data_IF_955806335080
#
_entry.id   IF_955806335080
#
_cell.length_a   1.000
_cell.length_b   1.000
_cell.length_c   1.000
_cell.angle_alpha   90.00
_cell.angle_beta   90.00
_cell.angle_gamma   90.00
#
_symmetry.space_group_name_H-M   'P 1'
#
loop_
_entity.id
_entity.type
_entity.pdbx_description
1 polymer ?
#
# COMPACT_ATOMS: atom_id res chain seq x y z
N UNK A 1 -8.46 11.81 -16.82
CA UNK A 1 -7.87 12.88 -15.37
C UNK A 1 -6.57 12.64 -15.26
N UNK A 2 -5.60 14.12 -15.00
CA UNK A 2 -4.12 13.91 -15.14
C UNK A 2 -3.25 13.13 -14.27
N UNK A 3 -2.04 13.01 -14.19
CA UNK A 3 -1.19 12.33 -13.53
C UNK A 3 0.17 12.97 -13.57
N UNK A 4 1.11 13.63 -13.47
CA UNK A 4 1.70 14.71 -13.78
C UNK A 4 3.31 13.55 -14.13
N UNK A 5 3.73 14.44 -14.54
CA UNK A 5 5.70 13.88 -14.74
C UNK A 5 6.11 14.87 -15.17
N UNK A 6 6.96 15.73 -14.14
CA UNK A 6 7.65 17.03 -14.76
C UNK A 6 8.85 16.44 -15.66
N UNK A 7 9.50 16.62 -16.44
CA UNK A 7 10.79 16.40 -17.15
C UNK A 7 10.67 17.78 -17.84
N UNK A 8 11.95 18.53 -17.10
CA UNK A 8 12.51 19.86 -18.05
C UNK A 8 13.43 18.81 -18.91
N UNK A 9 12.64 19.28 -20.42
CA UNK A 9 12.98 19.48 -21.30
C UNK A 9 12.68 20.58 -22.12
N UNK A 10 14.04 21.54 -22.47
CA UNK A 10 14.20 22.26 -23.31
C UNK A 10 13.25 22.05 -24.49
N UNK A 11 12.62 22.82 -24.78
CA UNK A 11 12.31 23.53 -26.60
C UNK A 11 11.27 22.71 -26.99
N UNK A 12 10.48 23.12 -27.25
CA UNK A 12 9.26 22.96 -28.31
C UNK A 12 8.47 21.67 -28.95
N UNK A 13 7.27 21.51 -28.24
CA UNK A 13 5.53 21.03 -29.08
C UNK A 13 5.45 19.86 -28.48
N UNK A 14 4.78 19.94 -27.65
CA UNK A 14 3.94 17.98 -27.77
C UNK A 14 3.11 17.74 -29.36
N UNK A 15 3.65 17.07 -30.00
CA UNK A 15 3.09 16.11 -30.83
C UNK A 15 2.45 15.41 -30.36
N UNK A 16 0.88 15.04 -29.96
CA UNK A 16 0.06 13.85 -29.62
C UNK A 16 0.25 12.99 -30.88
N UNK A 17 1.09 11.92 -30.88
CA UNK A 17 0.74 10.24 -31.34
C UNK A 17 0.05 9.72 -30.31
N UNK A 18 -1.32 9.25 -30.42
CA UNK A 18 -1.93 8.36 -30.23
C UNK A 18 -1.36 6.69 -30.51
N UNK A 19 -0.42 6.75 -29.62
CA UNK A 19 -0.30 4.98 -29.40
C UNK A 19 -1.20 3.99 -28.70
N UNK A 20 -1.70 2.66 -29.73
CA UNK A 20 -2.32 2.02 -28.73
C UNK A 20 -1.50 0.97 -27.61
N UNK A 21 -1.91 1.33 -26.13
CA UNK A 21 -1.08 1.09 -25.18
C UNK A 21 -2.43 -0.08 -24.33
N UNK A 22 -2.37 -1.22 -24.78
CA UNK A 22 -2.73 -2.42 -23.98
C UNK A 22 -2.75 -2.25 -22.75
N UNK A 23 -3.80 -2.14 -21.86
CA UNK A 23 -4.15 -2.11 -20.40
C UNK A 23 -3.67 -3.73 -20.46
N UNK A 24 -2.67 -4.61 -19.87
CA UNK A 24 -2.49 -5.50 -19.44
C UNK A 24 -2.66 -5.69 -18.39
N UNK A 25 -3.62 -6.92 -17.85
CA UNK A 25 -3.90 -7.08 -16.68
C UNK A 25 -2.51 -7.63 -16.34
N UNK A 26 -1.46 -7.11 -15.92
CA UNK A 26 0.35 -7.64 -15.01
C UNK A 26 0.78 -6.33 -15.68
N UNK A 27 0.72 -4.80 -14.66
CA UNK A 27 1.68 -4.06 -14.64
C UNK A 27 2.86 -4.24 -13.89
N UNK A 28 3.85 -3.81 -13.95
CA UNK A 28 5.43 -3.93 -13.39
C UNK A 28 5.17 -3.75 -11.48
N UNK A 29 3.75 -3.37 -11.24
CA UNK A 29 3.33 -3.23 -9.59
C UNK A 29 2.65 -4.51 -8.99
N UNK A 30 2.60 -5.21 -10.67
CA UNK A 30 1.28 -6.75 -10.74
C UNK A 30 1.97 -7.95 -10.65
N UNK A 31 2.90 -7.86 -10.05
CA UNK A 31 3.01 -9.62 -8.91
C UNK A 31 2.70 -8.82 -7.52
N UNK A 32 2.09 -9.75 -6.38
CA UNK A 32 2.31 -9.61 -5.54
C UNK A 32 2.85 -10.92 -5.11
N UNK A 33 3.92 -11.02 -6.25
CA UNK A 33 4.77 -12.49 -6.58
C UNK A 33 5.41 -12.14 -5.28
N UNK A 34 6.94 -11.26 -5.52
CA UNK A 34 7.92 -11.52 -4.73
C UNK A 34 7.73 -11.05 -3.07
N UNK A 35 7.73 -11.71 -2.61
CA UNK A 35 7.79 -11.35 -1.46
C UNK A 35 9.20 -11.10 -0.31
N UNK A 36 9.31 -9.83 -0.97
CA UNK A 36 10.71 -8.82 -0.65
C UNK A 36 9.94 -7.73 0.20
N UNK A 37 10.74 -7.26 1.04
CA UNK A 37 10.41 -6.46 1.78
C UNK A 37 10.97 -5.01 0.45
N UNK A 38 9.93 -4.08 0.74
CA UNK A 38 9.86 -2.94 -0.71
C UNK A 38 10.44 -2.13 0.28
N UNK A 39 11.51 -1.38 -0.96
CA UNK A 39 12.49 -0.17 -1.48
C UNK A 39 12.03 1.09 -1.24
N UNK A 40 12.65 1.50 -0.57
CA UNK A 40 12.14 3.50 0.04
C UNK A 40 11.12 4.26 -1.07
N UNK A 41 11.68 3.92 -2.48
CA UNK A 41 11.40 4.21 -3.08
C UNK A 41 9.62 3.72 -3.78
N UNK A 42 9.46 2.64 -3.48
CA UNK A 42 8.38 1.96 -3.88
C UNK A 42 7.23 2.03 -2.37
N UNK A 43 8.18 2.06 -1.07
CA UNK A 43 6.82 2.43 -0.19
C UNK A 43 6.24 3.98 -0.39
N UNK A 44 6.90 5.05 -0.89
CA UNK A 44 6.67 6.62 -1.23
C UNK A 44 5.41 5.97 -2.24
N UNK A 45 5.87 5.43 -3.26
CA UNK A 45 4.87 5.54 -4.34
C UNK A 45 3.32 4.40 -3.82
N UNK A 46 3.90 3.44 -2.98
CA UNK A 46 2.64 2.42 -2.66
C UNK A 46 1.73 3.36 -1.35
N UNK A 47 2.61 4.41 -0.69
CA UNK A 47 1.68 5.44 0.02
C UNK A 47 0.61 6.13 -0.58
N UNK A 48 1.23 6.40 -1.85
CA UNK A 48 0.40 7.79 -2.85
C UNK A 48 -0.59 6.77 -3.65
N UNK A 49 -0.39 5.30 -4.41
CA UNK A 49 -0.92 5.27 -5.27
C UNK A 49 -2.10 3.86 -4.63
N UNK A 50 -1.55 2.97 -3.50
CA UNK A 50 -2.28 1.61 -2.79
C UNK A 50 -3.93 2.75 -2.53
N UNK A 51 -4.64 1.22 -2.76
CA UNK A 51 -6.48 1.65 -2.64
C UNK A 51 -6.89 1.89 -0.47
N UNK A 52 -5.62 1.42 -0.05
CA UNK A 52 -5.70 1.75 1.62
C UNK A 52 -4.34 2.07 1.95
N UNK A 53 -4.40 2.81 2.94
CA UNK A 53 -3.21 3.02 4.19
C UNK A 53 -3.23 2.78 5.32
N UNK A 54 -3.46 2.04 6.44
CA UNK A 54 -3.43 1.65 7.46
C UNK A 54 -2.12 1.59 8.80
N UNK A 55 -2.57 2.27 9.77
CA UNK A 55 -1.51 2.44 10.60
C UNK A 55 -2.17 1.34 11.86
N UNK A 56 -1.40 0.11 12.20
CA UNK A 56 -1.69 -0.54 13.23
C UNK A 56 -0.86 -1.91 13.37
N UNK A 57 -0.87 -2.77 14.03
CA UNK A 57 -0.63 -3.90 15.03
C UNK A 57 -1.23 -4.75 14.58
N UNK A 58 -0.26 -6.16 14.53
CA UNK A 58 -0.80 -6.93 14.13
C UNK A 58 -1.39 -8.21 15.20
N UNK A 59 -2.35 -8.41 15.09
CA UNK A 59 -2.84 -8.97 15.98
C UNK A 59 -3.46 -10.37 16.30
N UNK A 60 -3.62 -11.00 15.03
CA UNK A 60 -3.55 -12.34 14.83
C UNK A 60 -2.78 -12.86 13.23
N UNK A 61 -2.51 -14.27 12.76
CA UNK A 61 -2.38 -14.26 11.77
C UNK A 61 -2.79 -16.22 11.53
N UNK A 62 -3.86 -16.20 10.44
CA UNK A 62 -3.76 -17.50 9.93
C UNK A 62 -3.49 -17.85 8.61
N UNK A 63 -2.88 -19.17 8.41
CA UNK A 63 -2.57 -19.61 7.38
C UNK A 63 -3.84 -20.99 6.24
N UNK A 64 -4.19 -20.39 5.60
CA UNK A 64 -5.00 -20.71 4.62
C UNK A 64 -4.24 -21.76 3.56
N UNK A 65 -3.97 -23.01 4.13
CA UNK A 65 -3.21 -23.90 3.15
C UNK A 65 -4.12 -24.13 2.20
N UNK A 66 -5.63 -24.42 1.63
CA UNK A 66 -6.31 -24.42 0.72
C UNK A 66 -6.33 -23.27 -0.64
N UNK A 67 -6.73 -22.12 0.44
CA UNK A 67 -5.78 -20.87 -0.65
C UNK A 67 -4.92 -20.55 -1.12
N UNK A 68 -4.17 -21.22 -0.39
CA UNK A 68 -2.27 -20.95 -0.59
C UNK A 68 -2.19 -19.24 0.24
N UNK A 69 -3.07 -18.66 0.77
CA UNK A 69 -3.19 -17.32 1.55
C UNK A 69 -3.09 -17.32 2.73
N UNK A 70 -2.78 -16.20 3.06
CA UNK A 70 -2.49 -15.73 4.94
C UNK A 70 -3.57 -14.68 5.27
N UNK A 71 -4.52 -14.75 5.87
CA UNK A 71 -4.89 -13.87 6.77
C UNK A 71 -4.03 -13.01 7.68
N UNK A 72 -4.27 -11.83 7.80
CA UNK A 72 -3.14 -11.31 8.76
C UNK A 72 -4.58 -10.08 9.56
N UNK A 73 -4.85 -10.72 10.87
CA UNK A 73 -6.13 -10.22 11.98
C UNK A 73 -4.94 -8.58 12.26
N UNK A 74 -4.78 -7.17 11.95
CA UNK A 74 -4.99 -5.99 11.77
C UNK A 74 -5.44 -5.31 13.06
N UNK A 75 -5.31 -4.65 14.21
CA UNK A 75 -5.99 -4.15 15.10
C UNK A 75 -5.30 -2.31 14.49
N UNK A 76 -6.37 -1.66 13.72
CA UNK A 76 -5.80 -0.53 13.35
C UNK A 76 -6.13 0.24 14.07
N UNK A 77 -4.81 1.08 14.27
CA UNK A 77 -5.20 2.49 15.15
C UNK A 77 -5.37 3.29 14.91
N UNK A 78 -5.04 3.49 12.82
CA UNK A 78 -5.60 4.46 12.72
C UNK A 78 -5.55 4.39 10.77
N UNK A 79 -6.68 4.71 10.54
CA UNK A 79 -6.83 4.66 8.66
C UNK A 79 -6.37 5.55 8.00
N UNK A 80 -5.02 5.68 7.30
CA UNK A 80 -4.51 6.91 6.74
C UNK A 80 -4.84 7.37 5.48
N UNK A 81 -5.72 6.38 5.02
CA UNK A 81 -6.50 5.96 3.51
C UNK A 81 -7.02 5.03 2.76
N UNK A 82 -8.08 5.52 2.51
CA UNK A 82 -9.02 4.24 1.84
C UNK A 82 -9.59 4.96 0.65
N UNK A 83 -9.89 4.38 -0.65
CA UNK A 83 -10.60 4.60 -1.44
C UNK A 83 -11.84 3.96 -1.35
N UNK A 84 -12.09 3.25 -1.41
CA UNK A 84 -13.05 2.03 -0.73
C UNK A 84 -13.52 1.81 0.71
N UNK A 85 -15.07 2.04 1.22
CA UNK A 85 -15.27 1.70 2.97
C UNK A 85 -14.71 0.02 2.93
N UNK A 86 -13.42 -0.34 2.89
CA UNK A 86 -13.30 -1.78 3.11
C UNK A 86 -13.60 -1.97 4.62
N UNK A 87 -12.93 -0.62 5.34
CA UNK A 87 -12.53 -1.02 7.27
C UNK A 87 -14.13 -0.27 7.39
N UNK A 88 -14.90 -0.95 8.19
CA UNK A 88 -15.80 -0.64 8.97
C UNK A 88 -16.24 0.81 9.40
N UNK A 89 -16.57 1.80 9.12
CA UNK A 89 -16.81 3.29 9.83
C UNK A 89 -17.46 3.12 10.65
N UNK A 90 -16.43 2.79 11.92
CA UNK A 90 -16.46 3.18 13.28
C UNK A 90 -18.24 2.97 13.54
N UNK A 91 -18.51 1.67 14.48
CA UNK A 91 -19.77 1.29 14.78
C UNK A 91 -20.06 0.00 14.94
N UNK A 92 -19.94 -1.01 15.36
CA UNK A 92 -20.27 -2.23 15.88
C UNK A 92 -19.42 -2.90 16.61
N UNK A 93 -18.81 -3.29 17.58
CA UNK A 93 -18.74 -3.97 18.77
C UNK A 93 -17.07 -4.87 18.83
N UNK A 94 -16.21 -4.80 17.54
CA UNK A 94 -15.33 -5.38 17.41
C UNK A 94 -14.56 -3.76 17.00
N UNK A 95 -14.39 -2.53 17.67
CA UNK A 95 -14.22 -1.36 17.10
C UNK A 95 -12.46 -1.55 16.54
N UNK A 96 -11.96 -1.59 15.46
CA UNK A 96 -10.58 -1.29 15.01
C UNK A 96 -10.03 -2.80 13.99
N UNK A 97 -10.45 -3.82 14.26
CA UNK A 97 -10.15 -4.95 14.07
C UNK A 97 -10.31 -4.85 12.48
N UNK A 98 -9.30 -5.84 11.38
CA UNK A 98 -9.37 -5.79 10.17
C UNK A 98 -8.39 -6.79 9.67
N UNK A 99 -9.03 -7.21 8.21
CA UNK A 99 -8.30 -8.64 8.06
C UNK A 99 -7.92 -8.13 6.59
N UNK A 100 -6.88 -8.49 6.35
CA UNK A 100 -5.87 -8.19 5.01
C UNK A 100 -5.36 -9.73 4.78
N UNK A 101 -5.35 -9.82 3.40
CA UNK A 101 -4.70 -10.98 3.02
C UNK A 101 -3.17 -11.08 2.33
N UNK A 102 -2.62 -12.08 2.41
CA UNK A 102 -1.87 -11.98 1.17
C UNK A 102 -0.93 -13.30 0.99
N UNK A 103 0.03 -13.62 0.13
CA UNK A 103 0.33 -15.13 -0.31
C UNK A 103 1.06 -15.95 0.66
N UNK A 104 0.82 -16.89 0.96
CA UNK A 104 0.95 -17.74 1.91
C UNK A 104 3.01 -17.84 2.00
N UNK A 105 2.94 -18.21 0.23
CA UNK A 105 4.64 -17.95 0.50
C UNK A 105 5.22 -16.99 0.76
N UNK A 106 4.90 -15.84 1.55
CA UNK A 106 5.41 -14.63 2.33
C UNK A 106 5.56 -15.01 3.60
N UNK A 107 5.10 -15.91 3.93
CA UNK A 107 5.65 -16.31 5.37
C UNK A 107 5.54 -15.05 6.39
N UNK A 108 4.07 -14.43 6.18
CA UNK A 108 4.07 -13.64 7.03
C UNK A 108 3.92 -14.07 8.57
N UNK A 109 4.49 -13.76 9.68
CA UNK A 109 5.03 -13.74 11.11
C UNK A 109 3.80 -12.87 11.95
N UNK A 110 3.32 -13.16 12.76
CA UNK A 110 3.47 -11.88 14.11
C UNK A 110 4.46 -11.42 14.72
N UNK A 111 4.78 -10.15 14.64
CA UNK A 111 5.97 -9.69 15.15
C UNK A 111 5.54 -7.98 15.73
N UNK A 112 6.46 -8.40 16.98
CA UNK A 112 6.09 -6.93 17.99
C UNK A 112 6.04 -5.71 17.48
N UNK A 113 5.48 -4.33 17.40
CA UNK A 113 5.65 -3.01 16.78
C UNK A 113 4.44 -2.75 16.39
N UNK A 114 4.68 -1.29 15.90
CA UNK A 114 3.51 -0.89 14.61
C UNK A 114 3.66 -0.63 13.40
N UNK A 115 2.93 -1.18 12.13
CA UNK A 115 3.72 -1.70 10.61
C UNK A 115 2.32 -0.48 10.30
N UNK A 116 2.77 0.08 9.08
CA UNK A 116 2.01 0.24 8.03
C UNK A 116 1.76 -0.47 6.93
N UNK A 117 0.21 -0.66 6.73
CA UNK A 117 -0.43 -1.68 5.81
C UNK A 117 -0.95 -0.80 4.73
N UNK A 118 -0.07 -1.32 3.44
CA UNK A 118 -0.45 -0.60 2.54
C UNK A 118 -1.06 -1.50 1.26
N UNK A 119 -2.16 -0.77 0.28
CA UNK A 119 -2.27 -2.57 -0.49
C UNK A 119 -3.22 -1.90 -1.32
N UNK A 120 -4.41 -2.38 -1.76
CA UNK A 120 -5.54 -2.46 -2.91
C UNK A 120 -6.48 -3.52 -2.33
N UNK A 121 -7.79 -3.13 -2.62
CA UNK A 121 -8.83 -3.73 -2.73
C UNK A 121 -8.88 -4.83 -4.35
N UNK A 122 -9.14 -5.94 -3.85
CA UNK A 122 -9.64 -6.66 -4.64
C UNK A 122 -11.02 -7.84 -4.27
N UNK A 123 -12.07 -7.05 -4.82
CA UNK A 123 -13.16 -8.39 -5.04
C UNK A 123 -14.28 -7.82 -3.29
N UNK A 124 -13.67 -6.77 -2.67
CA UNK A 124 -14.17 -5.78 -1.86
C UNK A 124 -13.22 -7.07 -0.60
N UNK A 125 -12.09 -7.20 -0.94
CA UNK A 125 -10.99 -8.08 0.27
C UNK A 125 -9.71 -6.95 -0.10
N UNK A 126 -9.06 -6.73 1.22
CA UNK A 126 -8.12 -5.79 1.21
C UNK A 126 -6.76 -7.39 1.18
N UNK A 127 -6.12 -6.73 0.03
CA UNK A 127 -4.59 -7.65 -0.05
C UNK A 127 -3.95 -7.13 -0.16
N UNK A 128 -2.34 -7.34 0.59
CA UNK A 128 -1.27 -6.67 1.27
C UNK A 128 -0.63 -6.43 -0.27
N UNK A 129 0.12 -5.11 -0.27
CA UNK A 129 1.44 -5.00 -0.84
C UNK A 129 2.50 -4.69 -0.29
N UNK A 130 2.68 -3.37 0.66
CA UNK A 130 3.88 -3.33 1.35
C UNK A 130 3.59 -3.29 3.02
N UNK A 131 4.26 -3.96 3.63
CA UNK A 131 4.33 -3.79 5.33
C UNK A 131 5.53 -3.16 6.05
N UNK A 132 5.82 -1.86 5.62
CA UNK A 132 7.21 -1.46 6.51
C UNK A 132 6.69 -1.21 8.06
N UNK A 133 7.66 -1.54 9.24
CA UNK A 133 7.52 -0.58 9.98
C UNK A 133 7.03 0.50 10.21
N UNK A 134 6.04 1.23 10.67
CA UNK A 134 5.78 2.44 11.42
C UNK A 134 7.23 3.97 10.98
N UNK A 135 7.85 3.25 12.37
CA UNK A 135 9.60 4.19 12.35
C UNK A 135 10.10 4.37 11.19
N UNK A 136 9.91 3.07 10.66
CA UNK A 136 10.89 2.95 8.90
C UNK A 136 10.38 3.75 8.01
N UNK A 137 9.22 3.56 7.62
CA UNK A 137 8.36 4.58 6.32
C UNK A 137 8.12 5.77 6.87
N UNK A 138 7.88 6.38 8.38
CA UNK A 138 8.49 7.85 8.86
C UNK A 138 9.97 8.27 8.48
N UNK A 139 11.05 7.85 8.68
CA UNK A 139 12.38 8.18 8.09
C UNK A 139 12.39 8.58 6.62
N UNK A 140 12.19 7.23 6.36
CA UNK A 140 11.92 7.38 4.69
C UNK A 140 11.25 8.36 4.27
N UNK A 141 9.69 8.82 4.92
CA UNK A 141 9.09 10.25 4.25
C UNK A 141 9.77 11.35 4.60
N UNK A 142 9.88 11.30 5.46
CA UNK A 142 10.71 12.40 6.13
C UNK A 142 11.59 13.01 5.20
N UNK A 143 12.42 12.11 4.75
CA UNK A 143 13.94 12.14 4.00
C UNK A 143 13.36 12.75 2.82
N UNK A 144 12.65 12.31 2.16
CA UNK A 144 11.88 12.38 0.80
C UNK A 144 11.25 14.02 0.91
N UNK A 145 10.52 14.32 2.07
CA UNK A 145 9.67 15.10 2.39
C UNK A 145 10.86 16.61 2.17
N UNK A 146 11.88 16.51 3.09
CA UNK A 146 13.19 17.11 3.26
C UNK A 146 13.89 17.43 1.49
N UNK A 147 13.71 16.23 1.02
CA UNK A 147 14.33 16.39 -0.37
C UNK A 147 14.01 17.01 -1.48
N UNK A 148 12.28 17.38 -0.75
CA UNK A 148 11.95 17.68 -1.84
C UNK A 148 11.10 16.96 -2.95
N UNK A 149 11.65 15.69 -2.88
CA UNK A 149 10.97 14.25 -4.09
C UNK A 149 9.51 14.33 -3.35
N UNK A 150 8.42 15.00 -4.35
CA UNK A 150 7.33 15.05 -4.08
C UNK A 150 6.55 13.86 -3.63
N UNK A 151 6.26 13.68 -2.31
CA UNK A 151 5.50 12.60 -1.84
C UNK A 151 4.09 12.93 -1.64
N UNK A 152 3.53 12.58 -1.32
CA UNK A 152 1.86 12.89 -1.59
C UNK A 152 1.62 13.10 0.03
N UNK A 153 0.84 14.24 0.61
CA UNK A 153 0.64 14.09 2.05
C UNK A 153 -0.05 13.09 2.41
N UNK A 154 0.63 12.64 3.26
CA UNK A 154 0.09 11.37 4.31
C UNK A 154 0.55 11.96 5.44
N UNK A 155 -0.61 11.36 5.88
CA UNK A 155 -0.73 12.15 7.73
C UNK A 155 -0.59 11.30 8.43
N UNK A 156 1.05 11.50 8.66
CA UNK A 156 1.69 10.88 9.76
C UNK A 156 1.55 11.79 11.12
N UNK A 157 0.66 12.14 11.83
CA UNK A 157 0.56 12.85 13.19
C UNK A 157 0.65 11.99 14.47
#
# INVERSE_FOLDING_TARGET
MLGCVFRRGQGTGPEVLLGEGRVCPHHPLCMPGACRPCSDAELLLAACTSDFVIHGIIHAVAHDVDLQESVITVMAARVLRQTLPLFGRRGSGEEGLTSIRTPLRCGVHPGPGTFLFMGWSRFGEAWLGCAPRFQEFRRVYEAARTAHLHPCEVALH
#
